data_IF_922215764354
#
_entry.id   IF_922215764354
#
_cell.length_a   1.000
_cell.length_b   1.000
_cell.length_c   1.000
_cell.angle_alpha   90.00
_cell.angle_beta   90.00
_cell.angle_gamma   90.00
#
_symmetry.space_group_name_H-M   'P 1'
#
loop_
_entity.id
_entity.type
_entity.pdbx_description
1 polymer ?
#
# COMPACT_ATOMS: atom_id res chain seq x y z
N UNK A 1 5.86 -11.71 2.36
CA UNK A 1 6.50 -10.22 1.73
C UNK A 1 7.49 -9.71 1.67
N UNK A 2 8.38 -9.93 2.76
CA UNK A 2 9.73 -9.06 3.03
C UNK A 2 10.57 -10.11 1.87
N UNK A 3 10.68 -11.48 1.77
CA UNK A 3 11.32 -12.02 1.77
C UNK A 3 11.56 -11.88 -0.55
N UNK A 4 10.40 -11.76 -0.38
CA UNK A 4 9.91 -11.15 -2.11
C UNK A 4 10.52 -10.50 -2.77
N UNK A 5 10.06 -8.85 -1.66
CA UNK A 5 10.82 -7.95 -2.18
C UNK A 5 12.39 -7.56 -1.95
N UNK A 6 13.29 -8.44 -1.66
CA UNK A 6 14.28 -8.73 -0.98
C UNK A 6 14.95 -9.38 -2.24
N UNK A 7 14.70 -10.52 -3.07
CA UNK A 7 14.91 -11.22 -4.48
C UNK A 7 14.35 -10.53 -5.42
N UNK A 8 13.70 -9.64 -5.28
CA UNK A 8 13.11 -8.64 -6.45
C UNK A 8 14.24 -7.95 -7.02
N UNK A 9 15.36 -7.79 -8.41
CA UNK A 9 15.96 -7.16 -8.61
C UNK A 9 15.36 -6.14 -9.96
N UNK A 10 15.56 -4.90 -9.86
CA UNK A 10 14.97 -3.70 -10.77
C UNK A 10 13.43 -2.89 -9.81
N UNK A 11 13.84 -1.60 -10.01
CA UNK A 11 12.55 -0.67 -9.38
C UNK A 11 11.41 -1.20 -9.65
N UNK A 12 11.27 -1.43 -11.13
CA UNK A 12 9.88 -1.69 -11.85
C UNK A 12 9.10 -2.76 -11.30
N UNK A 13 10.17 -4.24 -11.04
CA UNK A 13 9.37 -5.37 -10.12
C UNK A 13 9.37 -5.06 -8.48
N UNK A 14 9.81 -4.11 -8.08
CA UNK A 14 9.50 -4.06 -6.98
C UNK A 14 8.40 -2.68 -6.64
N UNK A 15 8.09 -1.91 -7.33
CA UNK A 15 6.60 -0.71 -7.80
C UNK A 15 5.52 -1.85 -8.13
N UNK A 16 6.05 -2.89 -8.69
CA UNK A 16 5.15 -4.05 -9.26
C UNK A 16 4.35 -5.20 -8.18
N UNK A 17 5.74 -5.10 -6.77
CA UNK A 17 4.71 -5.63 -6.01
C UNK A 17 4.21 -4.80 -4.46
N UNK A 18 4.52 -3.77 -4.40
CA UNK A 18 4.26 -2.65 -3.75
C UNK A 18 2.75 -2.14 -4.30
N UNK A 19 2.55 -2.10 -5.76
CA UNK A 19 0.79 -2.00 -6.07
C UNK A 19 -0.07 -2.98 -5.77
N UNK A 20 0.63 -4.21 -5.89
CA UNK A 20 -0.31 -5.71 -5.65
C UNK A 20 -0.68 -5.38 -4.29
N UNK A 21 0.42 -5.27 -3.24
CA UNK A 21 0.17 -5.09 -1.67
C UNK A 21 -1.11 -4.19 -1.57
N UNK A 22 -0.63 -2.94 -1.86
CA UNK A 22 -1.46 -1.65 -2.10
C UNK A 22 -2.97 -2.11 -2.04
N UNK A 23 -3.13 -2.28 -3.75
CA UNK A 23 -4.61 -3.01 -4.24
C UNK A 23 -4.96 -3.76 -3.25
N UNK A 24 -4.49 -4.89 -2.87
CA UNK A 24 -4.89 -5.73 -1.51
C UNK A 24 -5.46 -5.08 -0.23
N UNK A 25 -5.01 -3.68 0.25
CA UNK A 25 -5.56 -3.27 1.80
C UNK A 25 -6.59 -2.45 1.26
N UNK A 26 -6.73 -1.94 -0.45
CA UNK A 26 -7.69 -1.15 -0.87
C UNK A 26 -9.26 -2.33 -0.51
N UNK A 27 -8.67 -3.12 -1.12
CA UNK A 27 -9.87 -4.26 -1.41
C UNK A 27 -10.30 -4.56 0.28
N UNK A 28 -9.26 -4.77 1.20
CA UNK A 28 -9.76 -4.98 2.02
C UNK A 28 -10.32 -3.92 2.87
N UNK A 29 -10.00 -2.46 3.08
CA UNK A 29 -11.04 -1.95 3.53
C UNK A 29 -12.20 -1.98 2.80
N UNK A 30 -12.39 -1.57 1.43
CA UNK A 30 -13.51 -1.49 0.52
C UNK A 30 -15.08 -2.35 1.71
N UNK A 31 -14.18 -4.14 1.41
CA UNK A 31 -14.70 -4.91 2.05
C UNK A 31 -15.73 -4.76 3.46
N UNK A 32 -14.52 -3.99 4.37
CA UNK A 32 -14.70 -4.04 6.14
C UNK A 32 -15.80 -2.83 5.90
N UNK A 33 -16.28 -1.56 5.20
CA UNK A 33 -17.31 -0.51 4.97
C UNK A 33 -18.05 -0.78 4.04
N UNK A 34 -18.48 -2.15 3.39
CA UNK A 34 -19.45 -2.40 2.62
C UNK A 34 -19.38 -1.69 1.14
N UNK A 35 -18.16 -0.38 0.89
CA UNK A 35 -17.80 -0.78 -0.23
C UNK A 35 -18.01 -1.58 -1.71
N UNK A 36 -18.61 -1.82 -2.56
CA UNK A 36 -18.02 -2.41 -3.84
C UNK A 36 -17.60 -1.96 -4.85
N UNK A 37 -16.53 -2.30 -5.42
CA UNK A 37 -15.98 -2.01 -6.62
C UNK A 37 -16.62 -2.56 -7.69
N UNK A 38 -17.44 -2.19 -8.79
CA UNK A 38 -18.05 -2.80 -9.81
C UNK A 38 -17.16 -3.11 -11.01
N UNK A 39 -16.14 -1.94 -11.15
CA UNK A 39 -15.37 -2.41 -12.32
C UNK A 39 -13.45 -2.60 -11.17
N UNK A 40 -12.74 -3.29 -12.25
CA UNK A 40 -11.23 -3.75 -11.77
C UNK A 40 -10.46 -2.11 -11.68
N UNK A 41 -10.10 -1.57 -10.89
CA UNK A 41 -9.55 -0.25 -10.80
C UNK A 41 -7.96 -0.78 -10.93
N UNK A 42 -7.47 0.40 -11.67
CA UNK A 42 -5.53 0.02 -12.49
C UNK A 42 -5.35 1.16 -10.85
N UNK A 43 -3.99 0.94 -10.92
CA UNK A 43 -3.37 1.39 -9.61
C UNK A 43 -1.62 0.95 -9.77
N UNK A 44 -0.99 2.47 -10.00
CA UNK A 44 0.14 2.24 -10.64
C UNK A 44 0.82 3.64 -9.56
N UNK A 45 1.72 3.08 -9.02
CA UNK A 45 2.93 3.65 -8.11
C UNK A 45 3.70 4.34 -8.99
N UNK A 46 3.32 5.88 -8.92
CA UNK A 46 4.30 7.21 -9.55
C UNK A 46 5.81 7.22 -8.79
N UNK A 47 5.76 7.20 -7.42
CA UNK A 47 7.26 7.13 -6.49
C UNK A 47 6.99 6.76 -5.58
N UNK A 48 8.19 6.19 -5.39
CA UNK A 48 8.21 5.69 -3.91
C UNK A 48 9.21 6.66 -3.25
N UNK A 49 8.93 7.50 -2.00
CA UNK A 49 9.51 8.78 -1.24
C UNK A 49 10.89 7.83 -0.87
N UNK A 50 10.11 6.72 0.04
CA UNK A 50 10.90 6.71 1.36
C UNK A 50 10.70 4.91 1.15
N UNK A 51 12.06 4.40 2.01
CA UNK A 51 12.20 3.03 2.28
C UNK A 51 12.53 2.99 3.68
N UNK A 52 11.84 2.56 4.57
CA UNK A 52 12.87 2.41 6.35
C UNK A 52 12.38 1.11 6.67
N UNK A 53 13.34 0.48 7.84
CA UNK A 53 12.86 -0.57 8.74
C UNK A 53 12.62 0.48 9.88
N UNK A 54 10.47 0.13 10.10
CA UNK A 54 10.28 0.26 11.36
C UNK A 54 9.74 -0.72 11.88
N UNK A 55 10.13 -1.01 13.63
CA UNK A 55 9.60 -1.71 14.29
C UNK A 55 8.15 -1.46 14.53
N UNK A 56 7.36 -2.79 14.18
CA UNK A 56 5.84 -2.15 14.18
C UNK A 56 5.29 -3.82 15.18
N UNK A 57 5.03 -3.23 16.14
CA UNK A 57 4.40 -4.53 17.25
C UNK A 57 5.51 -5.70 17.55
N UNK A 58 7.14 -5.01 17.57
CA UNK A 58 7.81 -5.66 17.65
C UNK A 58 8.59 -6.43 16.97
N UNK A 59 8.01 -6.36 15.44
CA UNK A 59 8.20 -7.19 14.47
C UNK A 59 8.94 -5.93 13.71
N UNK A 60 10.42 -6.00 13.22
CA UNK A 60 10.86 -5.02 12.35
C UNK A 60 10.56 -5.00 11.33
N UNK A 61 9.76 -4.07 10.56
CA UNK A 61 8.95 -4.53 8.76
C UNK A 61 9.53 -2.92 8.23
N UNK A 62 9.63 -3.54 6.99
CA UNK A 62 9.81 -2.64 5.79
C UNK A 62 8.88 -2.04 5.82
N UNK A 63 8.77 -0.93 5.69
CA UNK A 63 7.85 -0.12 5.28
C UNK A 63 8.31 1.44 4.28
N UNK A 64 7.40 1.94 3.23
CA UNK A 64 7.29 2.53 2.33
C UNK A 64 6.32 3.39 2.35
N UNK A 65 6.87 4.88 1.80
CA UNK A 65 6.47 6.46 1.48
C UNK A 65 6.11 6.01 0.17
N UNK A 66 5.31 6.27 -0.47
CA UNK A 66 4.87 5.81 -1.90
C UNK A 66 3.52 7.15 -2.17
N UNK A 67 3.80 7.53 -3.61
CA UNK A 67 2.84 8.16 -4.33
C UNK A 67 2.46 7.54 -5.40
N UNK A 68 0.89 7.27 -5.53
CA UNK A 68 0.27 6.09 -6.46
C UNK A 68 -1.08 6.93 -6.91
N UNK A 69 -1.40 6.56 -8.21
CA UNK A 69 -1.96 6.98 -8.93
C UNK A 69 -3.12 5.61 -9.06
N UNK A 70 -4.73 6.12 -8.83
CA UNK A 70 -5.58 5.44 -8.89
C UNK A 70 -7.01 5.66 -9.66
N UNK A 71 -7.36 5.10 -10.56
CA UNK A 71 -8.73 5.25 -11.03
C UNK A 71 -10.67 5.04 -10.32
N UNK A 72 -10.13 5.51 -9.23
CA UNK A 72 -11.04 4.97 -7.82
C UNK A 72 -10.99 6.33 -7.03
N UNK A 73 -12.18 6.18 -6.39
CA UNK A 73 -12.42 7.51 -5.37
C UNK A 73 -12.09 6.76 -3.77
N UNK A 74 -11.24 7.04 -3.35
CA UNK A 74 -11.37 6.68 -1.89
C UNK A 74 -11.51 7.88 -1.02
N UNK A 75 -12.20 7.15 0.30
CA UNK A 75 -12.67 8.42 1.16
C UNK A 75 -11.86 9.08 1.43
N UNK A 76 -11.67 10.26 1.82
CA UNK A 76 -10.41 11.28 2.54
C UNK A 76 -9.53 10.91 4.42
N UNK A 77 -8.91 10.64 4.24
CA UNK A 77 -8.25 10.33 5.57
C UNK A 77 -8.72 8.33 5.86
N UNK A 78 -8.46 7.92 4.64
CA UNK A 78 -9.04 6.28 4.98
C UNK A 78 -7.39 5.89 5.55
N UNK A 79 -6.70 4.89 6.40
CA UNK A 79 -5.37 4.52 6.71
C UNK A 79 -5.63 3.05 5.66
N UNK A 80 -4.76 2.90 4.93
CA UNK A 80 -4.45 1.82 3.95
C UNK A 80 -2.88 0.51 4.29
N UNK A 81 -3.66 -0.56 4.74
CA UNK A 81 -2.64 -1.33 5.29
C UNK A 81 -2.51 -1.80 7.16
N UNK A 82 -1.32 -2.02 6.74
CA UNK A 82 -0.97 -2.57 8.58
C UNK A 82 -0.52 -1.47 9.61
N UNK A 83 -0.81 -1.07 10.88
CA UNK A 83 -0.23 0.15 11.06
C UNK A 83 -0.90 1.48 11.04
N UNK A 84 -2.50 1.15 10.36
CA UNK A 84 -3.67 2.65 10.18
C UNK A 84 -3.56 3.08 11.73
N UNK A 85 -3.99 2.64 12.89
CA UNK A 85 -4.04 2.65 14.24
C UNK A 85 -3.06 3.83 15.15
N UNK A 86 -1.71 4.27 13.90
CA UNK A 86 -0.86 5.07 14.36
C UNK A 86 -0.25 5.75 13.83
N UNK A 87 -0.98 5.95 12.87
CA UNK A 87 -0.71 7.03 11.36
C UNK A 87 -0.28 6.92 10.10
N UNK A 88 0.53 5.19 10.27
CA UNK A 88 0.78 4.81 8.37
C UNK A 88 -0.25 5.00 7.61
N UNK A 89 -0.17 5.10 6.37
CA UNK A 89 -0.81 4.96 5.43
C UNK A 89 -1.95 5.84 5.55
N UNK A 90 -2.18 7.38 5.40
CA UNK A 90 -2.94 8.66 5.13
C UNK A 90 -2.48 8.69 4.30
N UNK A 91 -3.97 9.25 3.37
CA UNK A 91 -3.83 9.96 2.00
C UNK A 91 -3.96 11.51 2.61
N UNK A 92 -2.98 12.06 1.68
CA UNK A 92 -2.92 13.36 2.07
C UNK A 92 -2.83 14.25 0.88
#
# INVERSE_FOLDING_TARGET
>A
NHRRFEETRGMAARARLLERVLAGHILGFASGVGIRFEERFELAITEIEQQRIRSFEGVKSLTFDVRFEANLLLPPHIGLGKGVTQGFGVLG
#
